data_IF_995844590627
#
_entry.id   IF_995844590627
#
_cell.length_a   1.000
_cell.length_b   1.000
_cell.length_c   1.000
_cell.angle_alpha   90.00
_cell.angle_beta   90.00
_cell.angle_gamma   90.00
#
_symmetry.space_group_name_H-M   'P 1'
#
loop_
_entity.id
_entity.type
_entity.pdbx_description
1 polymer ?
2 non-polymer ?
3 non-polymer ?
4 non-polymer ?
5 water ?
#
# COMPACT_ATOMS: atom_id res chain seq x y z
N UNK A 39 -16.32 19.00 1.55
CA UNK A 39 -17.01 18.51 0.30
C UNK A 39 -16.85 16.99 0.24
N UNK A 40 -16.75 16.37 -0.95
CA UNK A 40 -16.39 14.93 -1.12
C UNK A 40 -14.87 14.77 -1.07
N UNK A 41 -14.38 13.97 -0.12
CA UNK A 41 -12.93 13.65 0.03
C UNK A 41 -12.49 12.83 -1.19
N UNK A 42 -11.41 13.27 -1.85
CA UNK A 42 -10.71 12.54 -2.94
C UNK A 42 -9.84 11.45 -2.28
N UNK A 43 -9.92 10.22 -2.76
CA UNK A 43 -9.18 9.08 -2.17
C UNK A 43 -8.11 8.66 -3.18
N UNK A 44 -6.83 8.73 -2.78
CA UNK A 44 -5.67 8.43 -3.66
C UNK A 44 -4.80 7.41 -2.93
N UNK A 45 -4.58 6.25 -3.56
CA UNK A 45 -3.64 5.22 -3.06
C UNK A 45 -2.24 5.59 -3.52
N UNK A 46 -1.28 5.51 -2.61
CA UNK A 46 0.17 5.47 -2.91
C UNK A 46 0.62 4.01 -2.88
N UNK A 47 1.07 3.50 -4.03
CA UNK A 47 1.47 2.10 -4.25
C UNK A 47 2.95 2.06 -4.63
N UNK A 48 3.59 0.93 -4.34
CA UNK A 48 4.99 0.70 -4.72
C UNK A 48 5.64 -0.37 -3.88
N UNK A 49 6.82 -0.80 -4.32
CA UNK A 49 7.54 -1.92 -3.71
C UNK A 49 7.94 -1.53 -2.29
N UNK A 50 8.35 -2.53 -1.54
CA UNK A 50 8.94 -2.35 -0.18
C UNK A 50 10.10 -1.37 -0.29
N UNK A 51 10.12 -0.37 0.60
CA UNK A 51 11.21 0.62 0.73
C UNK A 51 11.38 1.48 -0.52
N UNK A 52 10.42 1.50 -1.46
CA UNK A 52 10.39 2.47 -2.60
C UNK A 52 10.40 3.93 -2.10
N UNK A 53 9.81 4.21 -0.93
CA UNK A 53 9.74 5.56 -0.34
C UNK A 53 8.33 6.07 -0.09
N UNK A 54 7.34 5.19 0.07
CA UNK A 54 5.91 5.61 0.19
C UNK A 54 5.71 6.39 1.50
N UNK A 55 6.29 5.92 2.61
CA UNK A 55 6.09 6.55 3.94
C UNK A 55 6.74 7.95 3.93
N UNK A 56 7.94 8.03 3.37
CA UNK A 56 8.65 9.30 3.18
C UNK A 56 7.78 10.25 2.36
N UNK A 57 7.26 9.78 1.23
CA UNK A 57 6.50 10.64 0.29
C UNK A 57 5.20 11.11 0.95
N UNK A 58 4.49 10.19 1.57
CA UNK A 58 3.22 10.51 2.28
C UNK A 58 3.43 11.55 3.41
N UNK A 59 4.52 11.47 4.17
CA UNK A 59 4.83 12.43 5.27
C UNK A 59 5.31 13.78 4.70
N UNK A 60 5.82 13.82 3.47
CA UNK A 60 6.03 15.12 2.76
C UNK A 60 4.66 15.70 2.38
N UNK A 61 3.77 14.91 1.79
CA UNK A 61 2.50 15.45 1.26
C UNK A 61 1.67 16.04 2.39
N UNK A 62 1.58 15.35 3.53
CA UNK A 62 0.59 15.71 4.58
C UNK A 62 0.83 17.15 5.08
N UNK A 63 2.09 17.58 5.07
CA UNK A 63 2.55 18.89 5.60
C UNK A 63 2.30 20.02 4.60
N UNK A 64 1.98 19.71 3.35
CA UNK A 64 2.00 20.73 2.28
C UNK A 64 0.62 21.39 2.18
N UNK A 65 -0.43 20.79 2.73
CA UNK A 65 -1.78 21.36 2.63
C UNK A 65 -2.62 20.93 3.83
N UNK A 66 -3.44 21.84 4.34
CA UNK A 66 -4.43 21.58 5.41
C UNK A 66 -5.57 20.73 4.83
N UNK A 67 -5.72 20.70 3.50
CA UNK A 67 -6.78 19.90 2.81
C UNK A 67 -6.27 18.47 2.52
N UNK A 68 -5.03 18.15 2.93
CA UNK A 68 -4.33 16.88 2.59
C UNK A 68 -4.09 16.05 3.83
N UNK A 69 -4.73 14.90 3.91
CA UNK A 69 -4.50 13.93 5.02
C UNK A 69 -3.95 12.61 4.45
N UNK A 70 -3.33 11.83 5.33
CA UNK A 70 -2.67 10.54 5.05
C UNK A 70 -3.26 9.45 5.94
N UNK A 71 -3.37 8.22 5.41
CA UNK A 71 -3.69 6.99 6.19
C UNK A 71 -2.48 6.07 6.09
N UNK A 72 -1.63 6.08 7.14
CA UNK A 72 -0.47 5.21 7.18
C UNK A 72 -0.90 3.73 7.14
N UNK A 73 -0.04 2.89 6.61
CA UNK A 73 -0.35 1.44 6.49
C UNK A 73 -0.23 0.82 7.89
N UNK A 74 -1.26 0.07 8.36
CA UNK A 74 -1.15 -0.68 9.62
C UNK A 74 0.08 -1.59 9.74
N UNK A 75 0.37 -2.35 8.70
CA UNK A 75 1.56 -3.24 8.71
C UNK A 75 2.80 -2.38 8.99
N UNK A 76 2.91 -1.20 8.37
CA UNK A 76 4.09 -0.32 8.52
C UNK A 76 4.16 0.11 9.99
N UNK A 77 3.03 0.48 10.59
CA UNK A 77 2.94 0.87 12.02
C UNK A 77 3.33 -0.31 12.92
N UNK A 78 2.93 -1.54 12.60
CA UNK A 78 3.24 -2.73 13.46
C UNK A 78 4.76 -2.88 13.60
N UNK A 79 5.53 -2.65 12.53
CA UNK A 79 7.00 -2.82 12.49
C UNK A 79 7.68 -1.96 13.57
N UNK A 90 1.16 1.02 26.42
CA UNK A 90 1.61 1.89 25.29
C UNK A 90 1.04 1.36 23.97
N UNK A 91 1.09 0.04 23.76
CA UNK A 91 0.72 -0.62 22.48
C UNK A 91 -0.79 -0.85 22.44
N UNK A 92 -1.45 -0.43 21.35
CA UNK A 92 -2.86 -0.80 21.06
C UNK A 92 -2.94 -2.33 20.90
N UNK A 93 -4.11 -2.92 21.13
CA UNK A 93 -4.27 -4.38 20.96
C UNK A 93 -4.00 -4.73 19.49
N UNK A 94 -4.33 -3.84 18.55
CA UNK A 94 -3.99 -4.09 17.13
C UNK A 94 -2.48 -4.26 17.01
N UNK A 95 -1.69 -3.40 17.63
CA UNK A 95 -0.21 -3.41 17.47
C UNK A 95 0.39 -4.63 18.16
N UNK A 96 -0.17 -5.07 19.28
CA UNK A 96 0.22 -6.33 19.98
C UNK A 96 -0.01 -7.51 19.03
N UNK A 97 -1.23 -7.62 18.51
CA UNK A 97 -1.63 -8.70 17.56
C UNK A 97 -0.74 -8.60 16.33
N UNK A 98 -0.57 -7.39 15.81
CA UNK A 98 0.19 -7.14 14.56
C UNK A 98 1.64 -7.54 14.70
N UNK A 99 2.33 -7.10 15.75
CA UNK A 99 3.73 -7.52 15.98
C UNK A 99 3.86 -9.04 16.13
N UNK A 100 2.98 -9.66 16.92
CA UNK A 100 3.01 -11.13 17.13
C UNK A 100 2.89 -11.77 15.76
N UNK A 101 1.89 -11.41 14.96
CA UNK A 101 1.66 -12.16 13.69
C UNK A 101 2.79 -11.88 12.68
N UNK A 102 3.34 -10.67 12.69
CA UNK A 102 4.51 -10.29 11.88
C UNK A 102 5.71 -11.18 12.25
N UNK A 103 6.01 -11.32 13.54
CA UNK A 103 7.15 -12.14 14.01
C UNK A 103 6.93 -13.60 13.62
N UNK A 104 5.71 -14.09 13.82
CA UNK A 104 5.38 -15.51 13.54
C UNK A 104 5.54 -15.77 12.05
N UNK A 105 5.23 -14.78 11.20
CA UNK A 105 5.33 -14.90 9.71
C UNK A 105 6.78 -15.13 9.29
N UNK A 106 7.71 -14.46 10.00
CA UNK A 106 9.16 -14.55 9.71
C UNK A 106 9.60 -15.96 10.10
N UNK A 107 9.00 -16.51 11.16
CA UNK A 107 9.25 -17.92 11.59
C UNK A 107 8.62 -18.90 10.60
N UNK A 108 7.32 -18.78 10.30
CA UNK A 108 6.60 -19.84 9.56
C UNK A 108 5.51 -19.24 8.67
N UNK A 109 5.87 -18.69 7.50
CA UNK A 109 4.87 -18.02 6.65
C UNK A 109 3.74 -18.95 6.18
N UNK A 110 3.98 -20.24 5.95
CA UNK A 110 2.96 -21.17 5.41
C UNK A 110 1.90 -21.49 6.51
N UNK A 111 2.20 -21.23 7.79
CA UNK A 111 1.23 -21.32 8.91
C UNK A 111 0.43 -20.01 9.07
N UNK A 112 1.03 -18.84 8.87
CA UNK A 112 0.46 -17.55 9.35
C UNK A 112 -0.01 -16.64 8.21
N UNK A 113 0.30 -16.94 6.95
CA UNK A 113 0.00 -16.04 5.82
C UNK A 113 -1.49 -15.66 5.85
N UNK A 114 -2.40 -16.61 5.99
CA UNK A 114 -3.86 -16.31 5.87
C UNK A 114 -4.25 -15.34 6.99
N UNK A 115 -3.79 -15.62 8.20
CA UNK A 115 -4.16 -14.90 9.43
C UNK A 115 -3.64 -13.47 9.27
N UNK A 116 -2.38 -13.32 8.86
CA UNK A 116 -1.69 -12.03 8.65
C UNK A 116 -2.46 -11.20 7.62
N UNK A 117 -2.71 -11.80 6.45
CA UNK A 117 -3.33 -11.07 5.32
C UNK A 117 -4.72 -10.58 5.72
N UNK A 118 -5.52 -11.41 6.42
CA UNK A 118 -6.91 -11.04 6.84
C UNK A 118 -6.81 -9.90 7.85
N UNK A 119 -5.94 -10.04 8.83
CA UNK A 119 -5.79 -8.98 9.86
C UNK A 119 -5.21 -7.70 9.26
N UNK A 120 -4.25 -7.81 8.35
CA UNK A 120 -3.62 -6.64 7.71
C UNK A 120 -4.68 -5.87 6.95
N UNK A 121 -5.53 -6.59 6.22
CA UNK A 121 -6.57 -5.96 5.36
C UNK A 121 -7.71 -5.42 6.24
N UNK A 122 -8.19 -6.16 7.23
CA UNK A 122 -9.21 -5.60 8.17
C UNK A 122 -8.68 -4.29 8.79
N UNK A 123 -7.45 -4.29 9.29
CA UNK A 123 -6.85 -3.14 10.01
C UNK A 123 -6.74 -1.95 9.08
N UNK A 124 -6.40 -2.18 7.80
CA UNK A 124 -6.38 -1.11 6.79
C UNK A 124 -7.80 -0.57 6.58
N UNK A 125 -8.81 -1.44 6.45
CA UNK A 125 -10.18 -0.94 6.12
C UNK A 125 -10.63 -0.06 7.29
N UNK A 126 -10.38 -0.47 8.53
CA UNK A 126 -10.93 0.29 9.68
C UNK A 126 -10.20 1.62 9.76
N UNK A 127 -8.86 1.65 9.57
CA UNK A 127 -8.06 2.89 9.61
C UNK A 127 -8.48 3.81 8.48
N UNK A 128 -8.70 3.29 7.26
CA UNK A 128 -9.19 4.11 6.12
C UNK A 128 -10.58 4.71 6.45
N UNK A 129 -11.48 3.92 7.00
CA UNK A 129 -12.87 4.36 7.32
C UNK A 129 -12.80 5.44 8.41
N UNK A 130 -12.01 5.24 9.46
CA UNK A 130 -11.83 6.22 10.55
C UNK A 130 -11.35 7.56 9.97
N UNK A 131 -10.39 7.57 9.04
CA UNK A 131 -9.90 8.85 8.45
C UNK A 131 -11.02 9.47 7.58
N UNK A 132 -11.74 8.66 6.83
CA UNK A 132 -12.80 9.15 5.93
C UNK A 132 -13.93 9.80 6.72
N UNK A 133 -14.17 9.39 7.97
CA UNK A 133 -15.29 9.92 8.81
C UNK A 133 -14.77 10.86 9.91
N UNK A 134 -13.46 10.97 10.11
CA UNK A 134 -12.88 11.75 11.24
C UNK A 134 -12.08 12.98 10.80
N UNK A 135 -11.92 13.23 9.50
CA UNK A 135 -10.94 14.24 9.00
C UNK A 135 -11.51 15.02 7.82
N UNK A 136 -10.92 16.19 7.56
CA UNK A 136 -11.17 17.02 6.34
C UNK A 136 -12.65 17.41 6.25
N UNK A 137 -13.37 17.51 7.37
CA UNK A 137 -14.79 17.89 7.35
C UNK A 137 -14.93 19.36 6.91
N UNK A 138 -13.94 20.20 7.20
CA UNK A 138 -13.98 21.67 6.90
C UNK A 138 -13.00 22.04 5.78
N UNK A 139 -12.62 21.10 4.91
CA UNK A 139 -11.65 21.31 3.82
C UNK A 139 -12.40 21.74 2.54
N UNK A 140 -11.80 22.61 1.73
CA UNK A 140 -12.44 23.00 0.45
C UNK A 140 -12.10 21.94 -0.61
N UNK A 141 -10.84 21.50 -0.71
CA UNK A 141 -10.40 20.47 -1.69
C UNK A 141 -9.80 19.28 -0.95
N UNK A 142 -10.60 18.56 -0.13
CA UNK A 142 -10.08 17.53 0.75
C UNK A 142 -9.46 16.38 -0.06
N UNK A 143 -8.24 15.98 0.29
CA UNK A 143 -7.62 14.74 -0.29
C UNK A 143 -7.06 13.88 0.83
N UNK A 144 -7.39 12.60 0.75
CA UNK A 144 -6.90 11.56 1.69
C UNK A 144 -5.99 10.63 0.87
N UNK A 145 -4.71 10.61 1.20
CA UNK A 145 -3.68 9.75 0.59
C UNK A 145 -3.57 8.48 1.42
N UNK A 146 -3.94 7.35 0.84
CA UNK A 146 -3.82 6.00 1.45
C UNK A 146 -2.40 5.48 1.19
N UNK A 147 -1.67 5.14 2.24
CA UNK A 147 -0.44 4.32 2.11
C UNK A 147 -0.85 2.87 1.74
N UNK A 148 -0.72 2.52 0.46
CA UNK A 148 -1.19 1.24 -0.14
C UNK A 148 -2.71 1.15 0.01
N UNK A 149 -3.32 0.04 -0.40
CA UNK A 149 -4.80 -0.11 -0.50
C UNK A 149 -5.19 -1.55 -0.22
N UNK A 150 -6.50 -1.83 -0.20
CA UNK A 150 -7.03 -3.21 -0.07
C UNK A 150 -6.58 -4.00 -1.31
N UNK A 151 -6.28 -3.31 -2.42
CA UNK A 151 -5.92 -3.94 -3.71
C UNK A 151 -4.47 -4.45 -3.70
N UNK A 152 -3.54 -3.69 -3.11
CA UNK A 152 -2.15 -4.17 -2.88
C UNK A 152 -2.19 -5.34 -1.89
N UNK A 153 -3.05 -5.28 -0.87
CA UNK A 153 -3.15 -6.39 0.12
C UNK A 153 -3.36 -7.70 -0.65
N UNK A 154 -4.27 -7.68 -1.61
CA UNK A 154 -4.75 -8.89 -2.30
C UNK A 154 -3.83 -9.22 -3.48
N UNK A 155 -3.62 -8.25 -4.37
CA UNK A 155 -3.07 -8.53 -5.71
C UNK A 155 -1.57 -8.45 -5.69
N UNK A 156 -0.99 -7.92 -4.62
CA UNK A 156 0.49 -7.94 -4.45
C UNK A 156 0.81 -8.98 -3.39
N UNK A 157 0.43 -8.74 -2.13
CA UNK A 157 1.05 -9.50 -1.02
C UNK A 157 0.41 -10.88 -0.90
N UNK A 158 -0.92 -10.93 -0.83
CA UNK A 158 -1.65 -12.18 -0.54
C UNK A 158 -1.45 -13.12 -1.75
N UNK A 159 -1.63 -12.58 -2.95
CA UNK A 159 -1.34 -13.26 -4.24
C UNK A 159 0.05 -13.89 -4.21
N UNK A 160 1.08 -13.12 -3.92
CA UNK A 160 2.48 -13.61 -3.90
C UNK A 160 2.56 -14.79 -2.91
N UNK A 161 1.90 -14.64 -1.76
CA UNK A 161 2.02 -15.66 -0.67
C UNK A 161 1.36 -16.97 -1.15
N UNK A 162 0.24 -16.89 -1.84
CA UNK A 162 -0.38 -18.06 -2.50
C UNK A 162 0.61 -18.67 -3.51
N UNK A 163 1.24 -17.83 -4.33
CA UNK A 163 2.17 -18.26 -5.41
C UNK A 163 3.42 -18.88 -4.79
N UNK A 164 3.80 -18.46 -3.59
CA UNK A 164 4.98 -18.99 -2.85
C UNK A 164 4.55 -20.21 -2.01
N UNK A 165 3.30 -20.67 -2.16
CA UNK A 165 2.76 -21.84 -1.44
C UNK A 165 2.67 -21.55 0.05
N UNK A 166 2.63 -20.28 0.45
CA UNK A 166 2.46 -19.92 1.89
C UNK A 166 0.98 -19.97 2.31
N UNK A 167 0.07 -19.93 1.34
CA UNK A 167 -1.36 -20.21 1.50
C UNK A 167 -1.72 -21.37 0.56
N UNK A 168 -2.50 -22.36 1.00
CA UNK A 168 -2.99 -23.45 0.12
C UNK A 168 -4.18 -22.84 -0.63
N UNK A 169 -4.77 -23.57 -1.58
CA UNK A 169 -5.93 -23.12 -2.39
C UNK A 169 -7.11 -22.68 -1.53
N UNK A 170 -7.53 -23.50 -0.56
CA UNK A 170 -8.68 -23.21 0.33
C UNK A 170 -8.43 -21.87 1.04
N UNK A 171 -7.24 -21.69 1.64
CA UNK A 171 -6.85 -20.43 2.32
C UNK A 171 -6.99 -19.27 1.32
N UNK A 172 -6.43 -19.41 0.12
CA UNK A 172 -6.45 -18.34 -0.91
C UNK A 172 -7.87 -18.07 -1.38
N UNK A 173 -8.69 -19.09 -1.61
CA UNK A 173 -10.08 -18.91 -2.05
C UNK A 173 -10.92 -18.32 -0.91
N UNK A 174 -10.75 -18.80 0.33
CA UNK A 174 -11.45 -18.18 1.49
C UNK A 174 -11.03 -16.70 1.52
N UNK A 175 -9.73 -16.42 1.39
CA UNK A 175 -9.23 -15.02 1.48
C UNK A 175 -9.89 -14.16 0.41
N UNK A 176 -9.89 -14.61 -0.84
CA UNK A 176 -10.51 -13.82 -1.94
C UNK A 176 -12.01 -13.61 -1.73
N UNK A 177 -12.72 -14.64 -1.26
CA UNK A 177 -14.16 -14.56 -0.95
C UNK A 177 -14.42 -13.50 0.14
N UNK A 178 -13.69 -13.59 1.24
CA UNK A 178 -13.72 -12.65 2.39
C UNK A 178 -13.44 -11.23 1.87
N UNK A 179 -12.41 -11.07 1.03
CA UNK A 179 -11.99 -9.75 0.47
C UNK A 179 -13.08 -9.19 -0.43
N UNK A 180 -13.59 -9.99 -1.36
CA UNK A 180 -14.69 -9.58 -2.29
C UNK A 180 -15.83 -9.02 -1.44
N UNK A 181 -16.14 -9.70 -0.36
CA UNK A 181 -17.36 -9.41 0.42
C UNK A 181 -17.09 -8.30 1.47
N UNK A 182 -15.94 -8.31 2.16
CA UNK A 182 -15.55 -7.28 3.15
C UNK A 182 -15.58 -5.90 2.47
N UNK A 183 -15.37 -5.87 1.14
CA UNK A 183 -15.51 -4.70 0.24
C UNK A 183 -16.91 -4.69 -0.41
N UNK A 184 -17.99 -4.87 0.35
CA UNK A 184 -19.38 -4.73 -0.17
C UNK A 184 -19.75 -3.25 -0.21
N UNK A 185 -19.25 -2.54 -1.23
CA UNK A 185 -19.67 -1.16 -1.64
C UNK A 185 -19.59 -0.20 -0.44
N UNK A 189 -17.54 4.77 1.46
CA UNK A 189 -16.91 3.93 0.41
C UNK A 189 -15.44 4.31 0.26
N UNK A 190 -14.59 3.31 0.06
CA UNK A 190 -13.12 3.47 -0.08
C UNK A 190 -12.72 3.41 -1.56
N UNK A 191 -13.66 3.31 -2.50
CA UNK A 191 -13.33 3.30 -3.95
C UNK A 191 -12.37 4.48 -4.22
N UNK A 192 -11.34 4.23 -5.02
CA UNK A 192 -10.19 5.16 -5.24
C UNK A 192 -10.55 6.14 -6.36
N UNK A 193 -10.20 7.41 -6.19
CA UNK A 193 -10.28 8.41 -7.29
C UNK A 193 -9.02 8.31 -8.19
N UNK A 194 -7.90 7.83 -7.65
CA UNK A 194 -6.65 7.72 -8.40
C UNK A 194 -5.60 6.95 -7.62
N UNK A 195 -4.56 6.53 -8.31
CA UNK A 195 -3.42 5.77 -7.73
C UNK A 195 -2.17 6.50 -8.16
N UNK A 196 -1.28 6.66 -7.21
CA UNK A 196 0.09 7.15 -7.47
C UNK A 196 1.01 5.97 -7.25
N UNK A 197 1.68 5.57 -8.33
CA UNK A 197 2.66 4.47 -8.35
C UNK A 197 4.06 5.06 -8.20
N UNK A 198 4.68 4.92 -7.05
CA UNK A 198 6.11 5.23 -6.83
C UNK A 198 6.96 4.05 -7.32
N UNK A 199 7.53 4.22 -8.51
CA UNK A 199 8.26 3.15 -9.23
C UNK A 199 9.75 3.29 -8.92
N UNK A 200 10.30 2.22 -8.37
CA UNK A 200 11.73 2.09 -8.01
C UNK A 200 12.19 0.73 -8.50
N UNK A 201 13.46 0.61 -8.90
CA UNK A 201 14.06 -0.70 -9.25
C UNK A 201 14.14 -1.54 -7.98
N UNK A 202 14.05 -2.87 -8.08
CA UNK A 202 14.38 -3.77 -6.97
C UNK A 202 15.71 -3.43 -6.24
N UNK A 203 16.75 -3.05 -7.00
CA UNK A 203 18.08 -2.63 -6.46
C UNK A 203 17.91 -1.40 -5.56
N UNK A 204 17.16 -0.38 -6.03
CA UNK A 204 16.89 0.85 -5.24
C UNK A 204 16.21 0.45 -3.92
N UNK A 205 15.18 -0.40 -4.01
CA UNK A 205 14.42 -0.87 -2.81
C UNK A 205 15.35 -1.65 -1.88
N UNK A 206 16.19 -2.53 -2.42
CA UNK A 206 17.18 -3.30 -1.63
C UNK A 206 18.12 -2.31 -0.91
N UNK A 207 18.68 -1.34 -1.64
CA UNK A 207 19.51 -0.26 -1.06
C UNK A 207 18.72 0.47 0.04
N UNK A 208 17.44 0.79 -0.22
CA UNK A 208 16.60 1.53 0.76
C UNK A 208 16.23 0.66 1.96
N UNK A 209 16.07 -0.66 1.79
CA UNK A 209 15.89 -1.56 2.98
C UNK A 209 17.12 -1.44 3.87
N UNK A 210 18.32 -1.51 3.28
CA UNK A 210 19.63 -1.26 3.95
C UNK A 210 19.61 0.11 4.64
N UNK A 211 19.31 1.19 3.90
CA UNK A 211 19.21 2.56 4.47
C UNK A 211 18.29 2.57 5.69
N UNK A 212 17.15 1.88 5.65
CA UNK A 212 16.11 2.01 6.72
C UNK A 212 16.51 1.22 7.97
N UNK A 213 17.26 0.13 7.79
CA UNK A 213 18.02 -0.54 8.87
C UNK A 213 17.16 -1.41 9.79
N UNK A 214 15.92 -1.77 9.39
CA UNK A 214 15.09 -2.74 10.15
C UNK A 214 15.82 -4.09 10.13
N UNK A 215 16.03 -4.70 11.30
CA UNK A 215 16.86 -5.93 11.45
C UNK A 215 16.16 -7.10 10.73
N UNK A 216 14.87 -7.29 11.00
CA UNK A 216 14.01 -8.32 10.34
C UNK A 216 14.17 -8.31 8.82
N UNK A 217 14.50 -7.18 8.19
CA UNK A 217 14.34 -6.99 6.72
C UNK A 217 15.67 -7.14 5.99
N UNK A 218 16.80 -7.16 6.70
CA UNK A 218 18.15 -7.07 6.06
C UNK A 218 18.44 -8.30 5.20
N UNK A 219 17.81 -9.44 5.49
CA UNK A 219 18.01 -10.72 4.79
C UNK A 219 17.13 -10.89 3.57
N UNK A 220 16.14 -10.00 3.36
CA UNK A 220 15.18 -10.09 2.21
C UNK A 220 15.99 -10.15 0.92
N UNK A 221 15.86 -11.21 0.09
CA UNK A 221 16.59 -11.29 -1.18
C UNK A 221 16.04 -10.41 -2.30
N UNK A 222 16.91 -10.05 -3.25
CA UNK A 222 16.52 -9.23 -4.43
C UNK A 222 15.42 -9.92 -5.23
N UNK A 223 15.49 -11.26 -5.32
CA UNK A 223 14.51 -12.15 -6.01
C UNK A 223 13.09 -11.82 -5.55
N UNK A 224 12.86 -11.73 -4.24
CA UNK A 224 11.53 -11.43 -3.65
C UNK A 224 11.07 -10.03 -4.11
N UNK A 225 11.93 -9.02 -3.99
CA UNK A 225 11.66 -7.63 -4.43
C UNK A 225 11.37 -7.62 -5.93
N UNK A 226 12.11 -8.43 -6.69
CA UNK A 226 11.90 -8.52 -8.16
C UNK A 226 10.50 -9.04 -8.43
N UNK A 227 10.05 -10.05 -7.66
CA UNK A 227 8.69 -10.65 -7.81
C UNK A 227 7.62 -9.59 -7.52
N UNK A 228 7.74 -8.85 -6.41
CA UNK A 228 6.74 -7.80 -6.08
C UNK A 228 6.80 -6.72 -7.15
N UNK A 229 8.00 -6.38 -7.61
CA UNK A 229 8.18 -5.35 -8.68
C UNK A 229 7.31 -5.75 -9.88
N UNK A 230 7.48 -6.98 -10.36
CA UNK A 230 6.78 -7.49 -11.57
C UNK A 230 5.27 -7.44 -11.38
N UNK A 231 4.77 -7.74 -10.17
CA UNK A 231 3.31 -7.63 -9.87
C UNK A 231 2.86 -6.17 -9.99
N UNK A 232 3.66 -5.23 -9.52
CA UNK A 232 3.30 -3.78 -9.54
C UNK A 232 3.29 -3.35 -11.00
N UNK A 233 4.31 -3.78 -11.77
CA UNK A 233 4.43 -3.38 -13.20
C UNK A 233 3.19 -3.91 -13.91
N UNK A 234 2.81 -5.17 -13.68
CA UNK A 234 1.64 -5.81 -14.34
C UNK A 234 0.35 -5.06 -13.99
N UNK A 235 0.20 -4.68 -12.74
CA UNK A 235 -1.07 -4.10 -12.24
C UNK A 235 -1.15 -2.63 -12.66
N UNK A 236 -0.08 -1.86 -12.45
CA UNK A 236 -0.21 -0.37 -12.49
C UNK A 236 0.39 0.27 -13.76
N UNK A 237 1.32 -0.39 -14.46
CA UNK A 237 1.96 0.14 -15.70
C UNK A 237 1.33 -0.51 -16.94
N UNK A 238 1.51 -1.81 -17.17
CA UNK A 238 1.00 -2.54 -18.37
C UNK A 238 -0.49 -2.78 -18.25
N UNK A 239 -1.01 -2.86 -17.02
CA UNK A 239 -2.45 -3.01 -16.68
C UNK A 239 -2.96 -4.33 -17.28
N UNK A 240 -2.08 -5.33 -17.34
CA UNK A 240 -2.39 -6.71 -17.75
C UNK A 240 -3.24 -7.35 -16.65
N UNK A 241 -2.85 -7.17 -15.38
CA UNK A 241 -3.49 -7.84 -14.21
C UNK A 241 -4.99 -7.54 -14.19
N UNK A 242 -5.82 -8.58 -14.18
CA UNK A 242 -7.30 -8.47 -14.12
C UNK A 242 -7.68 -8.61 -12.65
N UNK A 243 -8.35 -7.62 -12.09
CA UNK A 243 -8.92 -7.66 -10.71
C UNK A 243 -10.39 -7.98 -10.86
N UNK A 244 -11.05 -8.15 -9.72
CA UNK A 244 -12.50 -8.45 -9.59
C UNK A 244 -13.21 -7.14 -9.22
N UNK A 245 -12.55 -6.00 -9.42
CA UNK A 245 -13.12 -4.65 -9.15
C UNK A 245 -13.14 -3.86 -10.46
N UNK A 246 -14.30 -3.85 -11.12
CA UNK A 246 -14.49 -3.36 -12.51
C UNK A 246 -13.87 -1.96 -12.65
N UNK A 247 -14.29 -1.04 -11.78
CA UNK A 247 -13.96 0.41 -11.78
C UNK A 247 -12.44 0.65 -11.76
N UNK A 248 -11.62 -0.27 -11.22
CA UNK A 248 -10.13 -0.14 -11.20
C UNK A 248 -9.59 0.03 -12.62
N UNK A 249 -10.21 -0.64 -13.60
CA UNK A 249 -9.81 -0.56 -15.03
C UNK A 249 -9.77 0.92 -15.45
N UNK A 250 -10.68 1.71 -14.88
CA UNK A 250 -10.96 3.12 -15.24
C UNK A 250 -10.11 4.08 -14.41
N UNK A 251 -9.53 3.65 -13.28
CA UNK A 251 -8.95 4.59 -12.27
C UNK A 251 -7.69 5.20 -12.87
N UNK A 252 -7.55 6.53 -12.84
CA UNK A 252 -6.32 7.15 -13.30
C UNK A 252 -5.14 6.74 -12.41
N UNK A 253 -3.98 6.55 -13.03
CA UNK A 253 -2.71 6.15 -12.39
C UNK A 253 -1.67 7.19 -12.77
N UNK A 254 -1.05 7.81 -11.78
CA UNK A 254 0.16 8.62 -11.93
C UNK A 254 1.35 7.77 -11.52
N UNK A 255 2.31 7.59 -12.44
CA UNK A 255 3.55 6.80 -12.22
C UNK A 255 4.71 7.78 -12.01
N UNK A 256 5.37 7.73 -10.86
CA UNK A 256 6.53 8.61 -10.55
C UNK A 256 7.76 7.72 -10.38
N UNK A 257 8.83 8.03 -11.11
CA UNK A 257 10.16 7.42 -10.93
C UNK A 257 10.79 8.05 -9.70
N UNK A 258 11.04 7.24 -8.68
CA UNK A 258 11.66 7.71 -7.42
C UNK A 258 12.99 6.95 -7.22
N UNK A 259 13.63 6.51 -8.29
CA UNK A 259 15.00 5.95 -8.16
C UNK A 259 15.92 7.00 -7.54
N UNK A 260 15.84 8.25 -7.97
CA UNK A 260 16.68 9.34 -7.40
C UNK A 260 16.12 9.72 -6.02
N UNK A 261 17.00 9.89 -5.03
CA UNK A 261 16.64 10.40 -3.67
C UNK A 261 15.82 11.69 -3.84
N UNK A 262 14.75 11.86 -3.06
CA UNK A 262 13.79 12.97 -3.21
C UNK A 262 13.56 13.66 -1.87
N UNK A 263 14.13 13.16 -0.77
CA UNK A 263 13.83 13.68 0.59
C UNK A 263 14.04 15.20 0.63
N UNK A 264 15.02 15.73 -0.11
CA UNK A 264 15.39 17.17 -0.11
C UNK A 264 15.12 17.78 -1.48
N UNK A 265 14.43 17.08 -2.36
CA UNK A 265 14.32 17.52 -3.77
C UNK A 265 13.06 16.88 -4.36
N UNK A 266 11.89 17.25 -3.83
CA UNK A 266 10.61 16.58 -4.13
C UNK A 266 9.64 17.48 -4.89
N UNK A 267 10.04 18.71 -5.17
CA UNK A 267 9.10 19.72 -5.73
C UNK A 267 8.54 19.25 -7.05
N UNK A 268 9.34 18.64 -7.94
CA UNK A 268 8.85 18.14 -9.26
C UNK A 268 7.81 17.03 -9.06
N UNK A 269 8.05 16.12 -8.11
CA UNK A 269 7.08 15.01 -7.81
C UNK A 269 5.74 15.64 -7.35
N UNK A 270 5.82 16.65 -6.49
CA UNK A 270 4.60 17.27 -5.91
C UNK A 270 3.86 18.01 -7.00
N UNK A 271 4.60 18.69 -7.89
CA UNK A 271 3.97 19.37 -9.04
C UNK A 271 3.19 18.32 -9.85
N UNK A 272 3.73 17.13 -10.07
CA UNK A 272 2.95 16.10 -10.82
C UNK A 272 1.70 15.70 -10.03
N UNK A 273 1.79 15.54 -8.72
CA UNK A 273 0.62 15.17 -7.88
C UNK A 273 -0.46 16.25 -8.02
N UNK A 274 -0.10 17.51 -7.86
CA UNK A 274 -1.07 18.63 -7.99
C UNK A 274 -1.72 18.65 -9.38
N UNK A 275 -0.94 18.57 -10.44
CA UNK A 275 -1.53 18.45 -11.80
C UNK A 275 -2.44 17.21 -11.87
N UNK A 276 -1.98 16.07 -11.34
CA UNK A 276 -2.78 14.82 -11.39
C UNK A 276 -4.13 15.09 -10.70
N UNK A 277 -4.08 15.58 -9.46
CA UNK A 277 -5.29 15.86 -8.64
C UNK A 277 -6.27 16.80 -9.36
N UNK A 278 -5.75 17.81 -10.06
CA UNK A 278 -6.57 18.80 -10.80
C UNK A 278 -7.40 18.11 -11.87
N UNK A 279 -6.95 16.96 -12.40
CA UNK A 279 -7.68 16.25 -13.48
C UNK A 279 -8.79 15.37 -12.89
N UNK A 280 -8.80 15.13 -11.57
CA UNK A 280 -9.71 14.11 -10.95
C UNK A 280 -11.05 14.76 -10.61
X LIG B 1 14.64 7.02 1.47
X LIG B 1 15.68 7.85 0.98
X LIG B 1 15.45 8.66 -0.06
X LIG B 1 14.26 8.67 -0.65
X LIG B 1 13.24 7.85 -0.24
X LIG B 1 13.44 7.02 0.85
X LIG B 1 16.82 7.86 1.53
X LIG B 1 14.08 9.40 -1.63
X LIG B 1 14.85 6.10 2.58
X LIG B 1 13.94 6.29 3.78
X LIG B 1 14.35 7.34 4.71
X LIG B 1 14.01 4.88 4.37
X LIG B 1 14.06 3.98 3.14
X LIG B 1 14.61 4.77 2.06
X LIG B 1 15.20 4.65 5.16
X LIG B 1 12.67 3.48 2.80
X LIG B 1 11.73 4.57 2.65
X LIG B 1 10.24 4.41 3.15
X LIG B 1 10.31 3.84 4.51
X LIG B 1 9.41 5.63 2.95
X LIG B 1 9.72 3.23 2.11
X LIG B 1 8.27 2.51 2.07
X LIG B 1 7.35 3.33 2.90
X LIG B 1 8.58 1.10 2.55
X LIG B 1 7.89 2.54 0.58
X LIG C 1 5.32 -9.59 4.04
X LIG C 1 8.33 -14.13 3.17
X LIG C 1 3.34 -8.72 3.61
X LIG C 1 2.39 -7.63 3.55
X LIG C 1 7.09 -10.99 4.89
X LIG C 1 2.08 -5.39 3.77
X LIG C 1 0.72 -5.54 3.53
X LIG C 1 0.25 -6.86 3.33
X LIG C 1 3.08 -10.00 3.20
X LIG C 1 7.50 -11.89 3.90
X LIG C 1 7.96 -13.17 4.22
X LIG C 1 6.56 -9.72 4.54
X LIG C 1 4.62 -8.49 4.08
X LIG C 1 7.33 -8.52 4.96
X LIG C 1 2.89 -6.43 3.77
X LIG C 1 8.85 -6.63 4.39
X LIG C 1 8.12 -7.85 3.85
X LIG C 1 2.66 -4.22 3.99
X LIG C 1 -1.05 -7.12 3.08
X LIG C 1 1.09 -7.89 3.34
X LIG C 1 4.46 -10.98 3.46
X LIG C 1 9.11 -15.27 3.39
X LIG C 1 9.37 -16.15 2.36
X LIG C 1 8.81 -15.94 1.12
X LIG C 1 9.04 -16.78 -0.12
X LIG C 1 9.25 -18.29 -0.02
X LIG C 1 8.99 -18.96 -1.29
X LIG C 1 9.34 -20.39 -1.33
X LIG C 1 10.12 -20.78 -2.56
X LIG C 1 9.55 -20.33 -3.82
X LIG C 1 8.46 -21.20 -4.29
X LIG C 1 9.13 -18.92 -3.76
X LIG C 1 9.59 -18.28 -2.46
X LIG C 1 8.02 -14.88 0.90
X LIG C 1 7.77 -14.02 1.90
X LIG C 1 7.94 -13.53 5.57
X LIG C 1 7.56 -12.64 6.55
X LIG C 1 7.09 -11.37 6.22
X LIG C 1 6.62 -10.45 7.28
X LIG D 1 -2.19 18.07 5.85
#
# INVERSE_FOLDING_TARGET
MGSSHHHHHHSSGLVPRGSHMATPPKRSSPSFSASSEGTRIKKISIEGNIAAGKSTFVNILKQLSEDWEVVPEPVARWSNVQSTQDEFEELTMEQKNGGNVLQMMYEKPERWSFTFQTYACLSRIRAQLASLNGKLKDAEKPVLFFERSVYSDRYIFASNLYESESMNETEWTIYQDWHDWMNNQFGQSLELDGIIYLQATPETCLHRIYLRGRNEEQGIPLEYLEKLHYKHESWLLHRTLKTNFDYLQEVPILTLDVNEDFKDKYESLVEKVKEFLSTL
UDP N1 C2 N3 C4 C5 C6 O2 O4 C1' C2' O2' C3' C4' O4' O3' C5' O5' PA O1A O2A O3A PB O1B O2B O3B
J5U C4 C14 C5 C6 C11 C7 C8 C9 C10 C12 C13 N1 N2 C3 N3 C1 C2 N4 N5 N6 S1 C15 C16 C17 C18 C19 N7 C20 C21 N8 C22 C23 C24 N9 C25 C26 C27 C28 C29
NA NA
#
